data_IF_122562247917
#
_entry.id   IF_122562247917
#
_cell.length_a   1.000
_cell.length_b   1.000
_cell.length_c   1.000
_cell.angle_alpha   90.00
_cell.angle_beta   90.00
_cell.angle_gamma   90.00
#
_symmetry.space_group_name_H-M   'P 1'
#
loop_
_entity.id
_entity.type
_entity.pdbx_description
1 polymer ?
#
# COMPACT_ATOMS: atom_id res chain seq x y z
N UNK A 1 -13.95 1.85 -23.96
CA UNK A 1 -13.12 0.83 -23.77
C UNK A 1 -12.70 0.19 -25.02
N UNK A 2 -14.20 0.00 -25.19
CA UNK A 2 -14.47 -1.09 -26.83
C UNK A 2 -13.49 -0.76 -27.94
N UNK A 3 -12.74 0.13 -28.40
CA UNK A 3 -12.15 0.48 -29.53
C UNK A 3 -11.10 -0.32 -28.88
N UNK A 4 -10.33 -0.04 -28.02
CA UNK A 4 -9.33 -0.94 -27.54
C UNK A 4 -9.26 -2.51 -27.32
N UNK A 5 -10.36 -2.62 -26.79
CA UNK A 5 -10.59 -4.15 -26.91
C UNK A 5 -10.79 -4.92 -28.65
N UNK A 6 -11.64 -4.38 -29.32
CA UNK A 6 -11.50 -4.86 -30.96
C UNK A 6 -10.37 -4.09 -31.69
N UNK A 7 -9.48 -3.48 -31.15
CA UNK A 7 -7.64 -3.34 -31.41
C UNK A 7 -7.00 -5.01 -30.83
N UNK A 8 -7.13 -5.10 -30.00
CA UNK A 8 -6.58 -6.15 -29.20
C UNK A 8 -7.13 -7.68 -29.76
N UNK A 9 -8.39 -7.67 -30.37
CA UNK A 9 -8.75 -8.79 -30.80
C UNK A 9 -8.95 -9.02 -32.10
N UNK A 10 -8.38 -8.09 -33.08
CA UNK A 10 -7.55 -7.58 -34.43
C UNK A 10 -6.19 -8.20 -34.50
N UNK A 11 -5.61 -7.56 -33.36
CA UNK A 11 -3.95 -7.44 -33.31
C UNK A 11 -3.72 -8.71 -32.95
N UNK A 12 -4.24 -9.28 -32.02
CA UNK A 12 -4.16 -10.74 -31.42
C UNK A 12 -5.12 -12.11 -30.61
N UNK A 13 -5.18 -12.44 -32.30
CA UNK A 13 -6.53 -13.19 -32.26
C UNK A 13 -6.19 -14.64 -31.43
N UNK A 14 -5.08 -14.70 -31.87
CA UNK A 14 -4.80 -16.91 -30.58
C UNK A 14 -4.11 -15.96 -29.01
N UNK A 15 -4.32 -14.48 -28.59
CA UNK A 15 -3.54 -14.52 -27.62
C UNK A 15 -4.34 -13.94 -26.52
N UNK A 16 -5.78 -13.72 -27.30
CA UNK A 16 -6.97 -13.17 -26.14
C UNK A 16 -7.72 -13.72 -26.35
N UNK A 17 -7.97 -14.45 -25.31
CA UNK A 17 -9.40 -15.65 -25.15
C UNK A 17 -10.71 -15.10 -25.34
N UNK A 18 -10.65 -14.45 -24.32
CA UNK A 18 -12.24 -13.29 -24.43
C UNK A 18 -11.76 -12.05 -23.55
N UNK A 19 -12.71 -11.20 -23.87
CA UNK A 19 -12.93 -10.14 -23.60
C UNK A 19 -14.46 -9.62 -22.97
N UNK A 20 -14.59 -9.03 -21.46
CA UNK A 20 -15.80 -8.62 -21.12
C UNK A 20 -15.49 -7.15 -20.49
N UNK A 21 -16.99 -6.47 -20.44
CA UNK A 21 -16.87 -5.07 -20.32
C UNK A 21 -18.06 -4.95 -19.37
N UNK A 22 -17.54 -5.10 -18.21
CA UNK A 22 -18.66 -4.77 -17.22
C UNK A 22 -18.99 -3.29 -16.78
N UNK A 23 -20.17 -2.94 -17.88
CA UNK A 23 -20.60 -1.53 -17.81
C UNK A 23 -21.25 -1.14 -16.43
N UNK A 24 -21.65 -2.24 -15.20
CA UNK A 24 -22.28 -2.37 -14.23
C UNK A 24 -21.56 -1.95 -13.13
N UNK A 25 -20.14 -2.38 -13.20
CA UNK A 25 -18.88 -2.42 -12.24
C UNK A 25 -18.16 -1.38 -12.63
N UNK A 26 -18.35 -0.65 -14.05
CA UNK A 26 -17.38 0.26 -14.69
C UNK A 26 -15.69 -0.78 -14.95
N UNK A 27 -16.19 -2.02 -15.07
CA UNK A 27 -14.34 -3.02 -15.30
C UNK A 27 -14.30 -3.29 -16.58
N UNK A 28 -13.08 -3.52 -17.21
CA UNK A 28 -13.25 -3.80 -18.28
C UNK A 28 -11.90 -5.32 -17.84
N UNK A 29 -12.02 -6.87 -18.61
CA UNK A 29 -11.30 -7.69 -18.54
C UNK A 29 -11.00 -8.40 -19.69
N UNK A 30 -9.78 -8.21 -19.55
CA UNK A 30 -9.60 -9.29 -20.61
C UNK A 30 -8.70 -10.62 -20.08
N UNK A 31 -8.94 -12.18 -21.23
CA UNK A 31 -8.19 -13.16 -20.74
C UNK A 31 -7.63 -12.89 -21.51
N UNK A 32 -5.89 -13.27 -21.23
CA UNK A 32 -4.69 -13.66 -22.01
C UNK A 32 -4.08 -14.73 -21.95
N UNK A 33 -3.77 -15.93 -22.93
CA UNK A 33 -3.06 -17.17 -23.03
C UNK A 33 -1.71 -16.88 -22.58
N UNK A 34 -1.33 -17.16 -21.58
CA UNK A 34 -0.24 -17.35 -20.87
C UNK A 34 0.93 -17.35 -21.55
N UNK A 35 1.47 -17.85 -22.62
CA UNK A 35 2.67 -17.67 -23.64
C UNK A 35 3.06 -16.41 -24.19
N UNK A 36 1.57 -15.33 -24.22
CA UNK A 36 1.54 -14.64 -24.90
C UNK A 36 1.91 -13.37 -24.31
N UNK A 37 1.32 -13.03 -23.03
CA UNK A 37 1.19 -12.38 -21.84
C UNK A 37 2.24 -10.89 -22.34
N UNK A 38 3.43 -11.81 -22.37
CA UNK A 38 4.38 -10.40 -22.59
C UNK A 38 3.90 -9.18 -23.92
N UNK A 39 3.62 -10.09 -24.69
CA UNK A 39 3.74 -9.48 -26.20
C UNK A 39 2.30 -8.29 -26.09
N UNK A 40 1.40 -9.20 -25.06
CA UNK A 40 -0.36 -7.74 -25.08
C UNK A 40 0.15 -7.08 -24.00
N UNK A 41 0.76 -7.06 -22.92
CA UNK A 41 1.63 -6.48 -22.04
C UNK A 41 2.28 -5.17 -22.83
N UNK A 42 2.95 -5.49 -23.27
CA UNK A 42 4.05 -4.46 -24.46
C UNK A 42 3.47 -3.63 -24.90
N UNK A 43 2.09 -4.35 -26.00
CA UNK A 43 1.45 -3.56 -26.55
C UNK A 43 0.54 -2.48 -25.75
N UNK A 44 0.28 -3.05 -24.49
CA UNK A 44 -1.15 -1.84 -24.21
C UNK A 44 -0.40 -1.13 -23.13
N UNK A 45 1.39 -1.22 -22.86
CA UNK A 45 2.51 0.09 -22.23
C UNK A 45 2.47 0.46 -23.71
N UNK A 46 3.08 0.48 -24.93
CA UNK A 46 3.55 1.08 -25.84
C UNK A 46 2.72 2.20 -26.58
N UNK A 47 1.83 1.22 -26.91
CA UNK A 47 0.46 1.82 -28.12
C UNK A 47 0.28 2.74 -27.10
N UNK A 48 0.12 3.79 -28.10
CA UNK A 48 -0.63 5.42 -27.82
C UNK A 48 -1.97 5.57 -27.34
N UNK A 49 -2.66 5.05 -28.36
CA UNK A 49 -4.23 4.63 -27.89
C UNK A 49 -4.61 4.11 -26.70
N UNK A 50 -3.14 3.04 -26.10
CA UNK A 50 -3.55 1.80 -24.56
C UNK A 50 -2.79 3.01 -23.67
N UNK A 51 -1.71 3.34 -23.55
CA UNK A 51 -0.78 3.65 -22.66
C UNK A 51 -1.47 3.66 -21.50
N UNK A 52 -1.25 2.39 -20.86
CA UNK A 52 -1.08 1.72 -19.65
C UNK A 52 0.21 1.90 -19.10
N UNK A 53 0.42 2.67 -18.66
CA UNK A 53 1.80 3.27 -17.90
C UNK A 53 1.96 3.20 -16.69
N UNK A 54 0.68 2.85 -15.91
CA UNK A 54 0.89 2.51 -14.67
C UNK A 54 0.28 1.33 -13.66
N UNK A 55 1.87 0.06 -13.09
CA UNK A 55 1.20 -1.19 -12.54
C UNK A 55 0.22 -0.83 -11.47
N UNK A 56 -1.17 -1.21 -11.39
CA UNK A 56 -1.95 -0.93 -9.71
C UNK A 56 -1.36 -1.70 -9.38
N UNK A 57 -1.42 -3.07 -9.37
CA UNK A 57 -1.34 -4.42 -8.62
C UNK A 57 -1.44 -5.23 -9.32
N UNK A 58 -0.91 -6.20 -9.12
CA UNK A 58 -0.68 -8.23 -9.09
C UNK A 58 -1.40 -8.77 -8.65
N UNK A 59 -2.23 -9.99 -8.52
CA UNK A 59 -2.75 -10.81 -7.39
C UNK A 59 -2.97 -11.61 -8.36
N UNK A 60 -3.38 -13.16 -7.88
CA UNK A 60 -3.65 -14.55 -7.77
C UNK A 60 -4.82 -15.35 -7.05
N UNK A 61 -5.52 -16.11 -7.74
CA UNK A 61 -6.36 -17.23 -7.41
C UNK A 61 -6.18 -18.18 -7.75
N UNK A 62 -6.40 -18.72 -6.98
CA UNK A 62 -6.54 -20.79 -7.03
C UNK A 62 -8.01 -21.45 -6.85
N UNK A 63 -8.08 -21.65 -7.75
CA UNK A 63 -9.15 -22.91 -8.68
C UNK A 63 -8.72 -24.50 -8.50
N UNK A 64 -9.34 -25.31 -7.32
CA UNK A 64 -8.58 -26.30 -7.12
C UNK A 64 -9.06 -27.11 -7.96
N UNK A 65 -10.64 -26.88 -8.43
CA UNK A 65 -11.36 -28.05 -9.19
C UNK A 65 -10.99 -27.88 -10.87
N UNK A 66 -10.22 -27.18 -10.94
CA UNK A 66 -10.15 -26.39 -12.52
C UNK A 66 -9.01 -26.43 -12.86
N UNK A 67 -8.55 -27.91 -14.11
CA UNK A 67 -7.47 -28.06 -14.92
C UNK A 67 -6.57 -27.14 -14.58
N UNK A 68 -6.28 -25.82 -14.96
CA UNK A 68 -5.98 -24.61 -15.11
C UNK A 68 -6.38 -24.27 -13.82
N UNK A 69 -6.19 -24.47 -12.40
CA UNK A 69 -5.80 -24.12 -10.96
C UNK A 69 -5.45 -23.16 -11.13
N UNK A 70 -4.40 -22.17 -11.42
CA UNK A 70 -3.91 -20.66 -11.12
C UNK A 70 -4.49 -19.45 -11.73
N UNK A 71 -4.99 -18.70 -11.70
CA UNK A 71 -5.25 -17.59 -12.33
C UNK A 71 -4.08 -16.48 -11.85
N UNK A 72 -3.63 -15.63 -12.54
CA UNK A 72 -2.97 -14.49 -12.40
C UNK A 72 -3.53 -12.82 -12.68
N UNK A 73 -3.88 -12.27 -12.18
CA UNK A 73 -4.53 -11.22 -12.28
C UNK A 73 -4.01 -9.89 -12.30
N UNK A 74 -3.55 -9.04 -13.55
CA UNK A 74 -2.83 -7.69 -13.33
C UNK A 74 -3.78 -6.74 -13.37
N UNK A 75 -4.23 -5.97 -12.91
CA UNK A 75 -4.45 -4.65 -12.48
C UNK A 75 -3.95 -3.53 -13.25
N UNK A 76 -3.61 -2.53 -14.64
CA UNK A 76 -3.33 -1.86 -15.05
C UNK A 76 -4.28 -0.62 -15.00
N UNK A 77 -3.50 0.61 -15.23
CA UNK A 77 -4.05 1.94 -15.33
C UNK A 77 -3.25 2.89 -16.04
N UNK A 78 -3.86 3.42 -17.39
CA UNK A 78 -3.84 4.55 -17.98
C UNK A 78 -3.90 5.94 -17.36
N UNK A 79 -2.52 6.45 -16.45
CA UNK A 79 -2.92 7.57 -15.91
C UNK A 79 -3.48 8.56 -16.91
N UNK A 80 -2.45 9.19 -18.28
CA UNK A 80 -3.12 9.60 -19.47
C UNK A 80 -4.56 10.07 -19.82
N UNK A 81 -5.48 8.50 -20.31
CA UNK A 81 -6.62 8.28 -21.00
C UNK A 81 -7.81 8.28 -19.69
N UNK A 82 -7.00 7.86 -18.26
CA UNK A 82 -7.82 7.67 -16.67
C UNK A 82 -8.41 6.31 -17.21
N UNK A 83 -8.16 5.34 -17.83
CA UNK A 83 -8.52 4.25 -18.28
C UNK A 83 -8.25 3.09 -17.13
N UNK A 84 -8.76 2.13 -16.61
CA UNK A 84 -8.32 0.72 -16.15
C UNK A 84 -8.76 -0.40 -16.91
N UNK A 85 -7.79 -1.44 -16.97
CA UNK A 85 -7.69 -2.54 -17.44
C UNK A 85 -7.14 -3.65 -16.70
N UNK A 86 -7.96 -4.52 -16.38
CA UNK A 86 -7.48 -6.13 -15.54
C UNK A 86 -7.48 -7.17 -16.58
N UNK A 87 -6.10 -7.83 -16.90
CA UNK A 87 -5.97 -8.88 -17.32
C UNK A 87 -6.05 -10.15 -16.47
N UNK A 88 -6.25 -11.25 -17.13
CA UNK A 88 -6.46 -12.60 -16.50
C UNK A 88 -5.67 -13.75 -17.65
N UNK A 89 -4.86 -14.26 -16.69
CA UNK A 89 -3.40 -15.40 -17.40
C UNK A 89 -4.16 -16.72 -16.51
N UNK A 90 -4.27 -17.78 -16.87
CA UNK A 90 -4.30 -18.95 -16.21
C UNK A 90 -3.45 -20.31 -16.93
N UNK A 91 -3.41 -20.79 -15.37
CA UNK A 91 -2.25 -21.76 -15.88
C UNK A 91 -2.31 -22.94 -15.28
N UNK A 92 -1.83 -23.93 -15.30
CA UNK A 92 -1.92 -25.18 -14.81
C UNK A 92 -0.85 -25.74 -13.64
N UNK A 93 -0.89 -26.58 -12.73
CA UNK A 93 -0.42 -26.87 -11.81
C UNK A 93 1.24 -27.67 -12.16
N UNK A 94 1.10 -28.29 -12.95
CA UNK A 94 2.05 -28.85 -13.11
C UNK A 94 3.47 -27.74 -13.99
N UNK A 95 3.24 -26.95 -14.35
CA UNK A 95 4.35 -26.11 -14.70
C UNK A 95 3.29 -24.32 -14.54
N UNK A 96 3.40 -23.92 -13.26
CA UNK A 96 2.67 -22.50 -12.83
C UNK A 96 3.82 -21.55 -13.07
N UNK A 97 4.32 -21.22 -14.67
CA UNK A 97 5.42 -20.36 -14.62
C UNK A 97 4.93 -19.92 -16.11
N UNK A 98 4.90 -18.60 -15.86
CA UNK A 98 4.35 -16.94 -16.67
C UNK A 98 5.81 -16.29 -16.72
N UNK A 99 5.67 -15.40 -17.98
CA UNK A 99 7.19 -14.40 -18.32
C UNK A 99 6.81 -13.64 -17.19
N UNK A 100 7.93 -12.82 -17.00
CA UNK A 100 8.08 -11.52 -16.05
C UNK A 100 7.92 -10.52 -16.88
N UNK A 101 6.96 -9.37 -16.10
CA UNK A 101 6.66 -8.19 -16.90
C UNK A 101 7.26 -7.11 -16.13
N UNK A 102 7.90 -7.34 -15.80
CA UNK A 102 9.51 -6.59 -14.42
C UNK A 102 10.31 -5.73 -15.42
N UNK A 103 10.30 -5.84 -16.90
CA UNK A 103 11.44 -5.03 -17.96
C UNK A 103 10.03 -4.19 -18.85
N UNK A 104 8.72 -4.11 -18.66
CA UNK A 104 7.88 -2.94 -19.11
C UNK A 104 7.50 -2.24 -18.07
N UNK A 105 7.14 -3.12 -16.32
CA UNK A 105 6.80 -2.23 -15.31
C UNK A 105 7.66 -2.59 -14.34
N UNK A 106 8.69 -1.35 -13.76
CA UNK A 106 9.77 -2.10 -12.80
C UNK A 106 9.17 -2.48 -11.40
N UNK A 107 8.00 -1.59 -11.16
CA UNK A 107 6.62 -2.08 -9.99
C UNK A 107 6.05 -3.45 -9.83
N UNK A 108 6.58 -4.24 -10.98
CA UNK A 108 6.21 -5.37 -10.88
C UNK A 108 7.17 -6.53 -9.96
N UNK A 109 7.93 -6.27 -10.03
CA UNK A 109 9.09 -6.88 -9.17
C UNK A 109 8.91 -7.13 -7.44
N UNK A 110 8.04 -6.26 -6.91
CA UNK A 110 7.47 -6.37 -5.72
C UNK A 110 5.99 -7.40 -5.43
N UNK A 111 5.26 -7.06 -6.55
CA UNK A 111 4.18 -7.54 -6.87
C UNK A 111 4.46 -9.21 -7.34
N UNK A 112 5.43 -9.21 -8.64
CA UNK A 112 5.43 -10.70 -8.84
C UNK A 112 5.87 -11.93 -7.98
N UNK A 113 7.07 -11.13 -6.73
CA UNK A 113 7.66 -11.85 -5.78
C UNK A 113 6.15 -12.14 -4.80
N UNK A 114 5.57 -11.55 -4.41
CA UNK A 114 4.73 -11.75 -3.59
C UNK A 114 3.72 -12.95 -4.06
N UNK A 115 3.27 -12.84 -5.20
CA UNK A 115 2.52 -14.10 -6.30
C UNK A 115 3.61 -15.19 -5.75
N UNK A 116 4.50 -15.20 -6.18
CA UNK A 116 5.86 -16.37 -6.03
C UNK A 116 5.93 -16.56 -4.75
N UNK A 117 5.88 -16.09 -3.85
CA UNK A 117 6.39 -16.71 -2.64
C UNK A 117 4.61 -16.90 -1.73
N UNK A 118 3.35 -16.57 -2.06
CA UNK A 118 2.14 -16.82 -1.40
C UNK A 118 1.48 -18.07 -2.04
N UNK A 119 1.65 -18.04 -3.54
CA UNK A 119 1.03 -19.43 -4.81
C UNK A 119 2.06 -19.84 -4.85
N UNK A 120 3.07 -19.70 -5.20
CA UNK A 120 4.60 -20.67 -5.31
C UNK A 120 4.18 -20.50 -7.40
N UNK A 121 3.90 -19.60 -7.74
CA UNK A 121 4.00 -18.99 -9.68
C UNK A 121 5.00 -18.38 -10.10
N UNK A 122 5.78 -18.95 -11.26
CA UNK A 122 7.48 -18.85 -10.75
C UNK A 122 7.22 -17.61 -12.21
N UNK A 123 8.31 -16.39 -11.74
CA UNK A 123 8.07 -15.69 -13.29
C UNK A 123 9.37 -15.46 -13.70
N UNK A 124 9.79 -16.31 -15.18
CA UNK A 124 10.84 -16.68 -15.86
C UNK A 124 11.22 -15.22 -16.53
N UNK A 125 12.44 -14.94 -16.58
CA UNK A 125 13.19 -13.79 -17.17
C UNK A 125 13.64 -12.42 -15.59
N UNK A 126 12.42 -12.75 -14.07
CA UNK A 126 12.26 -11.72 -13.11
C UNK A 126 14.02 -11.94 -12.60
N UNK A 127 13.93 -10.03 -12.34
CA UNK A 127 15.62 -9.99 -11.55
C UNK A 127 15.95 -10.90 -10.39
N UNK A 128 15.03 -10.23 -9.40
CA UNK A 128 15.13 -11.31 -8.00
C UNK A 128 14.09 -11.60 -7.49
N UNK A 129 13.82 -13.34 -7.91
CA UNK A 129 12.99 -14.24 -7.61
C UNK A 129 12.87 -14.77 -5.85
N UNK A 130 13.56 -13.90 -5.34
CA UNK A 130 13.10 -14.72 -4.02
C UNK A 130 12.10 -14.15 -3.30
N UNK A 131 11.54 -15.58 -2.00
CA UNK A 131 10.57 -14.79 -0.82
C UNK A 131 10.67 -13.39 -0.66
N UNK A 132 9.77 -12.96 -0.02
CA UNK A 132 9.28 -11.70 0.40
C UNK A 132 8.56 -11.17 1.45
N UNK A 133 7.92 -12.26 2.06
CA UNK A 133 6.93 -12.14 2.85
C UNK A 133 7.36 -13.52 3.79
N UNK A 134 7.40 -14.34 3.58
CA UNK A 134 7.83 -15.56 4.14
C UNK A 134 9.73 -15.71 4.54
N UNK A 135 10.24 -16.38 5.51
CA UNK A 135 11.20 -16.96 5.89
C UNK A 135 11.81 -17.92 4.13
N UNK A 136 13.26 -17.45 4.43
CA UNK A 136 13.87 -18.48 3.09
C UNK A 136 13.85 -19.84 3.08
N UNK A 137 13.70 -20.28 4.32
CA UNK A 137 13.90 -21.75 4.99
C UNK A 137 12.13 -22.44 5.44
N UNK A 138 10.86 -21.41 4.80
CA UNK A 138 9.82 -21.48 5.01
C UNK A 138 9.49 -23.10 3.67
N UNK A 139 9.28 -24.12 4.53
CA UNK A 139 9.01 -25.36 3.61
C UNK A 139 7.47 -25.85 3.90
N UNK A 140 6.78 -25.30 4.44
CA UNK A 140 5.35 -25.73 4.82
C UNK A 140 4.33 -25.61 3.37
N UNK A 141 5.15 -25.03 2.07
CA UNK A 141 4.35 -24.46 1.07
C UNK A 141 3.99 -23.49 0.74
N UNK A 142 2.59 -22.72 0.51
CA UNK A 142 2.29 -21.36 -0.22
C UNK A 142 0.77 -21.09 0.50
N UNK A 143 0.83 -20.04 1.34
CA UNK A 143 0.17 -19.91 2.01
C UNK A 143 -1.42 -19.45 1.69
N UNK A 144 -1.61 -18.93 0.88
CA UNK A 144 -3.21 -18.41 -0.23
C UNK A 144 -3.38 -19.55 -1.22
N UNK A 145 -2.53 -20.72 -0.87
CA UNK A 145 -2.98 -21.90 -1.89
C UNK A 145 -4.18 -22.35 -1.17
N UNK A 146 -5.46 -23.06 -1.49
CA UNK A 146 -6.97 -23.53 -0.87
C UNK A 146 -6.42 -24.95 0.04
N UNK A 147 -5.41 -25.88 -0.69
CA UNK A 147 -5.19 -26.80 0.29
C UNK A 147 -4.23 -26.59 1.39
N UNK A 148 -3.44 -25.19 1.46
CA UNK A 148 -2.93 -24.60 2.91
C UNK A 148 -4.21 -24.12 3.93
N UNK A 149 -3.86 -25.20 4.96
CA UNK A 149 -4.66 -24.90 6.39
C UNK A 149 -4.66 -23.60 6.77
N UNK A 150 -6.02 -22.63 6.82
CA UNK A 150 -5.94 -21.48 7.71
C UNK A 150 -4.60 -21.42 9.06
N UNK A 151 -4.99 -22.39 9.56
CA UNK A 151 -4.71 -22.64 11.10
C UNK A 151 -2.72 -23.11 10.66
N UNK A 152 -2.29 -22.90 9.51
CA UNK A 152 -0.99 -23.03 9.23
C UNK A 152 -1.02 -24.78 9.50
N UNK A 153 0.20 -25.24 8.83
CA UNK A 153 0.94 -26.80 9.25
C UNK A 153 1.91 -26.81 10.11
N UNK A 154 1.43 -27.43 11.22
CA UNK A 154 2.24 -27.85 12.32
C UNK A 154 2.55 -26.40 13.11
N UNK A 155 2.44 -26.79 14.68
CA UNK A 155 3.71 -26.21 15.83
C UNK A 155 3.30 -24.61 16.10
N UNK A 156 2.27 -23.97 15.71
CA UNK A 156 2.07 -23.17 16.51
C UNK A 156 0.51 -23.23 17.13
N UNK A 157 -0.33 -23.38 16.99
CA UNK A 157 -1.21 -23.59 17.79
C UNK A 157 -1.42 -23.98 19.49
N UNK A 158 0.02 -24.35 20.31
CA UNK A 158 -0.51 -24.54 21.36
C UNK A 158 1.47 -23.85 21.47
N UNK A 159 0.97 -22.52 22.05
CA UNK A 159 2.01 -22.15 22.83
C UNK A 159 1.26 -22.35 24.43
N UNK A 160 1.72 -23.24 25.38
CA UNK A 160 2.29 -22.94 27.22
C UNK A 160 2.94 -21.67 27.08
N UNK A 161 2.25 -20.42 27.01
CA UNK A 161 3.00 -18.82 26.92
C UNK A 161 3.32 -18.33 28.14
N UNK A 162 3.43 -19.26 28.94
CA UNK A 162 3.92 -18.39 29.93
C UNK A 162 5.36 -19.80 30.68
N UNK A 163 6.51 -19.23 30.22
CA UNK A 163 7.58 -20.45 30.88
C UNK A 163 7.32 -20.34 32.50
N UNK A 164 7.38 -21.09 33.20
CA UNK A 164 7.17 -21.09 34.53
C UNK A 164 8.16 -20.32 35.19
N UNK A 165 8.01 -19.44 36.58
CA UNK A 165 9.53 -19.01 37.32
C UNK A 165 10.64 -19.61 37.29
N UNK A 166 10.53 -20.63 37.43
CA UNK A 166 11.08 -22.10 37.71
C UNK A 166 11.99 -22.57 37.29
N UNK A 167 11.52 -22.63 35.47
CA UNK A 167 12.03 -23.49 34.78
C UNK A 167 13.41 -22.60 34.18
N UNK A 168 14.68 -23.56 34.57
CA UNK A 168 15.98 -22.83 34.09
C UNK A 168 15.90 -22.00 32.69
N UNK A 169 16.79 -21.35 32.28
CA UNK A 169 16.97 -20.73 30.90
C UNK A 169 17.41 -21.39 30.18
N UNK A 170 16.50 -21.85 29.14
CA UNK A 170 17.06 -22.25 27.72
C UNK A 170 18.46 -21.34 27.15
N UNK A 171 19.39 -22.89 26.94
CA UNK A 171 20.09 -22.23 26.35
C UNK A 171 20.40 -21.57 24.83
N UNK A 172 20.85 -20.50 25.24
CA UNK A 172 20.51 -19.51 23.76
C UNK A 172 21.37 -20.58 22.72
N UNK A 173 20.19 -20.88 21.69
CA UNK A 173 20.27 -21.14 20.21
C UNK A 173 21.51 -20.29 19.16
N UNK A 174 22.37 -21.09 19.34
CA UNK A 174 23.70 -20.23 18.24
C UNK A 174 22.90 -19.63 17.02
N UNK A 175 22.96 -18.51 17.44
CA UNK A 175 22.53 -17.16 16.05
C UNK A 175 21.74 -18.19 14.83
N UNK A 176 20.19 -18.20 14.23
CA UNK A 176 19.81 -18.26 13.99
C UNK A 176 20.07 -18.26 12.34
N UNK A 177 21.07 -17.60 12.07
CA UNK A 177 21.54 -17.52 10.79
C UNK A 177 23.26 -18.31 10.78
N UNK A 178 23.14 -19.33 9.83
CA UNK A 178 24.29 -20.27 9.95
C UNK A 178 25.27 -19.16 9.33
N UNK A 179 27.15 -19.85 9.77
CA UNK A 179 28.02 -19.23 8.62
C UNK A 179 27.79 -19.50 7.40
N UNK A 180 26.85 -19.93 7.13
CA UNK A 180 26.88 -20.26 5.18
C UNK A 180 25.94 -19.44 4.65
N UNK A 181 24.91 -18.73 5.39
CA UNK A 181 23.95 -17.80 5.03
C UNK A 181 24.23 -16.61 5.23
N UNK A 182 25.34 -16.42 5.75
CA UNK A 182 26.26 -15.26 5.99
C UNK A 182 27.09 -15.25 4.91
N UNK A 183 27.86 -16.22 3.98
CA UNK A 183 28.52 -15.90 2.75
C UNK A 183 27.70 -15.50 1.83
N UNK A 184 26.73 -15.29 1.63
CA UNK A 184 25.77 -14.72 0.38
C UNK A 184 25.59 -12.95 0.54
N UNK A 185 26.08 -12.64 1.63
CA UNK A 185 26.74 -11.11 2.70
C UNK A 185 27.83 -11.10 2.81
N UNK A 186 29.09 -11.79 2.41
CA UNK A 186 30.42 -11.35 2.39
C UNK A 186 31.08 -11.08 0.99
N UNK A 187 31.42 -10.40 0.70
CA UNK A 187 32.51 -9.63 -0.25
C UNK A 187 33.27 -10.87 -0.91
N UNK A 188 33.06 -11.49 -2.43
CA UNK A 188 33.73 -12.37 -2.90
C UNK A 188 34.98 -12.27 -2.81
N UNK A 189 35.49 -13.54 -2.13
CA UNK A 189 36.91 -13.57 -1.58
C UNK A 189 37.66 -14.12 -2.81
N UNK A 190 37.51 -13.68 -3.96
CA UNK A 190 37.96 -14.10 -5.37
C UNK A 190 38.14 -12.81 -6.16
N UNK A 191 37.88 -11.77 -5.87
CA UNK A 191 37.93 -10.46 -6.70
C UNK A 191 39.29 -10.31 -6.81
N UNK A 192 39.97 -10.04 -7.71
CA UNK A 192 41.35 -9.60 -7.87
C UNK A 192 41.62 -7.99 -7.22
N UNK A 193 42.98 -8.45 -6.87
CA UNK A 193 43.42 -6.93 -5.98
C UNK A 193 43.89 -5.51 -6.55
N UNK A 194 42.63 -5.19 -7.06
CA UNK A 194 42.74 -3.55 -7.93
C UNK A 194 42.11 -2.69 -7.41
N UNK A 195 41.58 -1.90 -6.52
CA UNK A 195 41.44 -0.94 -6.26
C UNK A 195 40.52 -1.58 -4.95
N UNK A 196 40.73 -2.05 -4.04
CA UNK A 196 40.10 -2.20 -2.56
C UNK A 196 38.99 -1.05 -2.12
N UNK A 197 37.83 -0.87 -2.72
CA UNK A 197 36.67 -0.69 -1.79
C UNK A 197 36.40 -1.15 -0.67
N UNK A 198 36.50 -0.93 0.29
CA UNK A 198 36.15 -2.06 1.50
C UNK A 198 34.50 -1.28 1.82
N UNK A 199 33.77 -2.39 0.85
CA UNK A 199 31.92 -2.39 0.93
C UNK A 199 31.90 -2.81 2.62
N UNK A 200 31.43 -2.13 3.20
CA UNK A 200 30.79 -2.25 4.74
C UNK A 200 29.42 -2.53 4.38
N UNK A 201 28.79 -3.94 4.93
CA UNK A 201 27.98 -4.63 4.87
C UNK A 201 26.86 -4.02 6.50
N UNK A 202 25.99 -3.26 6.97
CA UNK A 202 25.30 -2.70 7.54
C UNK A 202 23.79 -3.22 7.71
N UNK A 203 23.40 -4.25 9.23
CA UNK A 203 21.90 -4.94 9.19
C UNK A 203 21.89 -3.37 9.85
N UNK A 204 20.47 -2.77 9.40
CA UNK A 204 19.70 -1.74 9.93
C UNK A 204 18.06 -2.33 10.43
N UNK A 205 17.88 -2.63 11.36
CA UNK A 205 16.90 -3.19 12.33
C UNK A 205 16.86 -4.64 12.50
N UNK A 206 15.91 -5.89 12.80
CA UNK A 206 14.28 -4.94 12.71
C UNK A 206 13.98 -3.95 13.74
N UNK A 207 14.82 -4.25 15.12
CA UNK A 207 14.59 -3.26 16.23
C UNK A 207 15.38 -2.02 16.05
N UNK A 208 14.57 -0.50 15.32
CA UNK A 208 15.74 0.66 15.28
C UNK A 208 14.55 1.40 15.55
N UNK A 209 14.72 3.07 16.22
CA UNK A 209 14.07 3.54 16.38
C UNK A 209 13.47 4.20 14.93
N UNK A 210 14.22 4.22 14.04
CA UNK A 210 13.74 4.64 12.58
C UNK A 210 13.12 3.83 11.61
N UNK A 211 13.02 2.57 12.10
CA UNK A 211 11.96 1.70 11.46
C UNK A 211 10.70 1.51 11.67
N UNK A 212 10.11 2.33 12.58
CA UNK A 212 8.69 2.65 12.88
C UNK A 212 7.45 1.55 12.70
N UNK A 213 8.33 0.50 13.48
CA UNK A 213 7.53 -1.13 12.89
C UNK A 213 9.03 -2.32 13.00
N UNK A 214 8.32 -3.25 12.18
CA UNK A 214 9.72 -4.13 12.40
C UNK A 214 10.03 -4.43 10.68
N UNK A 215 10.91 -3.42 10.41
CA UNK A 215 11.99 -3.68 8.73
C UNK A 215 13.09 -3.97 9.29
N UNK A 216 13.65 -4.73 8.82
CA UNK A 216 15.51 -4.83 8.63
C UNK A 216 15.75 -4.42 7.07
N UNK A 217 16.83 -3.43 6.89
CA UNK A 217 17.19 -3.19 5.48
C UNK A 217 19.02 -3.79 5.95
N UNK A 218 19.15 -4.19 4.77
CA UNK A 218 20.60 -4.65 4.69
C UNK A 218 21.43 -3.57 3.75
N UNK A 219 22.05 -2.74 4.23
CA UNK A 219 22.85 -2.03 3.74
C UNK A 219 24.44 -1.80 3.08
N UNK A 220 24.47 -1.90 1.59
CA UNK A 220 25.55 -2.47 1.23
C UNK A 220 26.18 -0.34 1.21
N UNK A 221 27.33 -0.26 2.18
CA UNK A 221 28.28 1.15 1.79
C UNK A 221 29.61 1.35 1.28
N UNK A 222 29.58 2.17 0.68
CA UNK A 222 30.76 3.04 0.40
C UNK A 222 31.32 3.93 1.31
N UNK A 223 31.72 3.61 2.03
CA UNK A 223 32.25 4.87 3.30
C UNK A 223 30.80 5.53 3.93
N UNK A 224 30.38 6.35 3.64
CA UNK A 224 29.38 7.14 3.81
C UNK A 224 28.11 6.58 3.01
N UNK A 225 28.30 6.68 1.54
CA UNK A 225 27.71 6.67 0.09
C UNK A 225 26.67 5.43 0.58
N UNK A 226 25.11 4.93 0.44
CA UNK A 226 24.35 3.99 0.52
C UNK A 226 24.66 3.48 -1.28
N UNK A 227 25.32 2.23 -1.53
CA UNK A 227 25.38 1.76 -2.72
C UNK A 227 24.39 0.55 -3.35
N UNK A 228 23.67 0.18 -2.25
CA UNK A 228 22.37 -0.49 -2.66
C UNK A 228 22.03 -1.00 -1.25
N UNK A 229 20.31 -1.12 -1.35
CA UNK A 229 19.37 -1.56 0.23
C UNK A 229 18.51 -2.45 -0.49
N UNK A 230 18.84 -3.16 0.35
CA UNK A 230 17.88 -4.68 0.55
C UNK A 230 17.10 -4.68 1.77
N UNK A 231 15.98 -4.43 1.34
CA UNK A 231 14.96 -4.45 2.69
C UNK A 231 14.31 -6.03 2.53
N UNK A 232 14.45 -5.94 3.79
CA UNK A 232 13.97 -7.72 4.39
C UNK A 232 12.61 -7.43 5.17
N UNK A 233 11.65 -8.14 4.31
CA UNK A 233 10.19 -7.51 4.39
C UNK A 233 9.82 -8.92 5.48
N UNK A 234 8.72 -8.76 5.64
CA UNK A 234 7.50 -9.61 6.00
C UNK A 234 7.47 -10.34 7.43
N UNK A 235 8.15 -9.91 8.57
CA UNK A 235 8.21 -9.75 10.23
C UNK A 235 6.71 -9.18 10.47
N UNK A 236 6.35 -8.76 9.96
CA UNK A 236 4.57 -8.27 10.44
C UNK A 236 3.30 -9.08 9.20
N UNK A 237 4.04 -9.70 8.64
CA UNK A 237 3.24 -10.59 7.87
C UNK A 237 2.23 -11.65 8.44
N UNK A 238 1.18 -11.16 8.25
CA UNK A 238 -0.23 -12.03 9.28
C UNK A 238 -1.27 -13.53 8.66
N UNK A 239 -0.71 -13.12 7.10
CA UNK A 239 -1.61 -14.51 6.63
C UNK A 239 -2.85 -13.71 6.85
N UNK A 240 -3.28 -12.06 6.66
CA UNK A 240 -4.84 -11.93 7.08
C UNK A 240 -5.93 -12.08 5.88
N UNK A 241 -4.78 -12.20 4.68
CA UNK A 241 -5.82 -12.56 3.22
C UNK A 241 -6.35 -13.83 3.44
N UNK A 242 -5.60 -14.86 3.76
CA UNK A 242 -6.23 -16.49 4.35
C UNK A 242 -7.00 -16.27 5.11
N UNK A 243 -6.66 -16.04 6.21
CA UNK A 243 -7.84 -15.87 7.16
C UNK A 243 -9.42 -14.97 6.53
N UNK A 244 -9.05 -14.43 5.63
CA UNK A 244 -10.80 -13.82 5.13
C UNK A 244 -11.06 -15.04 4.27
N UNK A 245 -10.79 -15.62 3.89
CA UNK A 245 -11.16 -16.83 3.26
C UNK A 245 -12.48 -17.97 3.64
N UNK A 246 -11.97 -17.46 4.77
CA UNK A 246 -12.79 -18.58 6.15
C UNK A 246 -13.96 -17.70 6.47
N UNK A 247 -13.43 -16.51 6.36
CA UNK A 247 -14.55 -15.46 7.21
C UNK A 247 -15.97 -14.81 6.43
N UNK A 248 -17.03 -14.45 7.30
CA UNK A 248 -17.87 -14.00 6.12
C UNK A 248 -17.59 -12.77 5.97
N UNK A 249 -18.08 -11.32 5.03
CA UNK A 249 -17.66 -10.42 4.49
C UNK A 249 -17.43 -9.36 6.03
N UNK A 250 -18.18 -9.24 6.88
CA UNK A 250 -19.18 -8.45 8.22
C UNK A 250 -17.47 -9.07 9.26
N UNK A 251 -17.14 -9.83 9.22
CA UNK A 251 -16.25 -10.90 10.01
C UNK A 251 -14.81 -10.11 9.60
N UNK A 252 -14.78 -9.65 8.29
CA UNK A 252 -13.11 -9.10 7.68
C UNK A 252 -13.31 -7.83 7.94
N UNK A 253 -14.42 -6.91 8.54
CA UNK A 253 -13.93 -5.52 8.54
C UNK A 253 -13.03 -4.96 9.97
N UNK A 254 -13.27 -5.62 11.11
CA UNK A 254 -12.08 -5.72 11.59
C UNK A 254 -10.59 -5.71 11.33
N UNK A 255 -10.29 -6.71 10.31
CA UNK A 255 -9.10 -6.99 10.09
C UNK A 255 -8.51 -5.79 8.91
N UNK A 256 -9.66 -5.45 8.09
CA UNK A 256 -9.14 -4.15 7.49
C UNK A 256 -8.75 -2.88 8.32
N UNK A 257 -9.18 -2.47 9.63
CA UNK A 257 -8.51 -2.22 10.85
C UNK A 257 -7.03 -1.81 10.76
N UNK A 258 -6.61 -3.29 10.62
CA UNK A 258 -5.16 -3.61 11.08
C UNK A 258 -3.69 -3.55 10.08
N UNK A 259 -4.30 -3.12 9.05
CA UNK A 259 -3.53 -3.30 7.58
C UNK A 259 -2.69 -2.06 7.79
N UNK A 260 -3.22 -0.73 7.36
CA UNK A 260 -2.76 0.12 8.14
C UNK A 260 -3.52 1.03 9.14
N UNK A 261 -2.63 0.57 10.46
CA UNK A 261 -3.11 1.15 12.25
C UNK A 261 -3.24 2.90 12.38
N UNK A 262 -2.80 3.06 11.03
CA UNK A 262 -2.81 4.74 11.31
C UNK A 262 -3.96 5.64 11.09
N UNK A 263 -4.70 4.50 9.63
CA UNK A 263 -5.53 5.44 9.26
C UNK A 263 -6.34 3.86 9.22
N UNK A 264 -7.31 3.32 10.12
CA UNK A 264 -7.94 2.44 9.97
C UNK A 264 -9.57 2.41 9.31
N UNK A 265 -10.30 3.90 9.33
CA UNK A 265 -10.83 4.24 8.58
C UNK A 265 -11.12 3.88 7.10
N UNK A 266 -9.99 4.73 6.55
CA UNK A 266 -9.50 4.50 4.88
C UNK A 266 -9.58 3.57 4.81
N UNK A 267 -8.91 2.37 5.21
CA UNK A 267 -9.00 0.96 5.00
C UNK A 267 -10.48 -0.08 4.73
N UNK A 268 -11.18 0.55 5.94
CA UNK A 268 -12.26 0.06 6.05
C UNK A 268 -13.23 0.58 5.01
N UNK A 269 -13.53 1.91 5.23
CA UNK A 269 -13.91 2.44 4.03
C UNK A 269 -13.87 1.84 2.28
N UNK A 270 -12.33 1.20 1.89
CA UNK A 270 -12.34 0.90 0.47
C UNK A 270 -12.86 -0.56 0.63
N UNK A 271 -12.42 -1.56 1.42
CA UNK A 271 -12.76 -2.56 1.48
C UNK A 271 -14.75 -2.76 1.15
N UNK A 272 -15.14 -1.82 2.20
CA UNK A 272 -16.62 -2.03 2.04
C UNK A 272 -16.99 -1.45 1.24
N UNK A 273 -16.63 -0.58 0.36
CA UNK A 273 -16.98 -0.14 -0.73
C UNK A 273 -16.88 -0.74 -2.23
N UNK A 274 -15.59 -2.00 -1.84
CA UNK A 274 -15.72 -2.82 -2.60
C UNK A 274 -16.74 -3.99 -2.92
N UNK A 275 -17.27 -3.93 -1.50
CA UNK A 275 -18.18 -5.19 -0.80
C UNK A 275 -19.40 -4.67 -1.55
N UNK A 276 -20.01 -3.33 -1.28
CA UNK A 276 -20.69 -2.64 -1.63
C UNK A 276 -20.91 -2.42 -3.49
N UNK A 277 -19.90 -2.47 -4.06
CA UNK A 277 -20.12 -2.13 -5.66
C UNK A 277 -20.38 -3.85 -5.94
N UNK A 278 -19.59 -4.66 -5.41
CA UNK A 278 -20.00 -6.10 -6.07
C UNK A 278 -21.40 -6.13 -5.60
N UNK A 279 -22.11 -6.24 -4.86
CA UNK A 279 -23.46 -6.18 -4.45
C UNK A 279 -24.26 -5.68 -4.88
N UNK A 280 -24.08 -3.97 -5.61
CA UNK A 280 -25.01 -3.31 -6.41
C UNK A 280 -25.74 -2.47 -5.20
N UNK A 281 -25.37 -2.65 -4.20
CA UNK A 281 -25.96 -1.70 -2.61
C UNK A 281 -25.84 0.13 -3.22
N UNK A 282 -26.50 0.69 -2.87
CA UNK A 282 -26.92 2.00 -2.92
C UNK A 282 -26.71 2.45 -1.36
N UNK A 283 -26.06 3.64 -1.35
CA UNK A 283 -26.13 3.69 0.22
C UNK A 283 -26.56 5.07 0.65
N UNK A 284 -27.56 5.36 1.47
CA UNK A 284 -27.96 6.56 1.64
C UNK A 284 -27.88 7.68 1.75
N UNK A 285 -27.85 9.01 1.22
CA UNK A 285 -26.98 10.33 0.94
C UNK A 285 -26.55 11.00 2.58
N UNK A 286 -26.54 10.58 3.14
CA UNK A 286 -26.73 11.25 4.89
C UNK A 286 -25.23 10.60 5.40
N UNK A 287 -25.43 9.17 4.59
CA UNK A 287 -24.21 8.16 5.09
C UNK A 287 -22.99 8.47 4.20
N UNK A 288 -23.23 8.80 3.19
CA UNK A 288 -22.11 9.04 2.12
C UNK A 288 -21.45 10.58 2.22
N UNK A 289 -22.01 11.55 2.93
CA UNK A 289 -21.55 12.53 4.09
C UNK A 289 -20.97 12.43 4.89
N UNK A 290 -21.50 11.62 5.93
CA UNK A 290 -20.63 11.29 7.16
C UNK A 290 -19.55 10.55 6.56
N UNK A 291 -19.22 9.35 6.36
CA UNK A 291 -18.32 8.81 5.49
C UNK A 291 -17.30 9.06 4.89
N UNK A 292 -17.34 10.82 4.38
CA UNK A 292 -16.65 11.71 3.57
C UNK A 292 -15.97 12.42 4.83
N UNK A 293 -16.78 12.85 5.55
CA UNK A 293 -16.43 14.02 6.89
C UNK A 293 -15.25 12.40 7.48
N UNK A 294 -15.76 11.55 8.34
CA UNK A 294 -14.81 10.49 9.18
C UNK A 294 -13.50 10.19 7.91
N UNK A 295 -13.45 10.01 6.48
CA UNK A 295 -12.18 9.63 5.88
C UNK A 295 -11.00 10.82 5.52
N UNK A 296 -11.78 12.32 5.85
CA UNK A 296 -10.73 13.19 5.83
C UNK A 296 -10.45 13.82 7.19
N UNK A 297 -10.95 13.14 8.24
CA UNK A 297 -10.61 13.04 9.77
C UNK A 297 -9.50 12.07 9.69
N UNK A 298 -9.97 11.17 9.19
CA UNK A 298 -8.74 9.94 9.46
C UNK A 298 -7.13 10.46 8.14
N UNK A 299 -7.33 10.77 7.44
CA UNK A 299 -6.40 11.33 6.63
C UNK A 299 -5.80 12.75 7.51
N UNK A 300 -6.57 13.38 7.99
CA UNK A 300 -6.24 14.72 9.27
C UNK A 300 -5.03 13.82 9.86
N UNK A 301 -5.72 13.04 10.64
CA UNK A 301 -5.29 12.04 11.69
C UNK A 301 -3.50 11.17 11.05
N UNK A 302 -3.36 10.76 9.97
CA UNK A 302 -2.53 10.07 9.19
C UNK A 302 -1.63 10.77 8.61
N UNK A 303 -1.78 12.11 8.42
CA UNK A 303 -0.81 13.32 7.76
C UNK A 303 -0.11 13.79 9.38
N UNK A 304 -0.93 13.96 10.42
CA UNK A 304 -0.34 14.28 12.12
C UNK A 304 0.87 13.57 12.31
N UNK A 305 0.31 12.32 12.50
CA UNK A 305 1.45 11.06 12.60
C UNK A 305 2.79 10.95 11.60
N UNK A 306 2.68 10.70 10.56
CA UNK A 306 3.66 10.90 9.62
C UNK A 306 4.44 12.36 9.74
N UNK A 307 4.00 13.44 10.45
CA UNK A 307 4.74 15.05 10.24
C UNK A 307 5.26 14.72 11.45
N UNK A 308 4.88 14.19 12.68
CA UNK A 308 5.30 14.21 13.44
C UNK A 308 6.43 13.24 13.86
N UNK A 309 6.30 12.05 13.34
CA UNK A 309 7.20 10.60 13.20
C UNK A 309 8.29 11.27 12.25
N UNK A 310 8.20 11.65 11.35
CA UNK A 310 9.62 12.12 10.37
C UNK A 310 10.43 13.39 11.12
N UNK A 311 9.47 14.23 11.57
CA UNK A 311 10.39 15.88 12.07
C UNK A 311 11.12 14.65 13.34
N UNK A 312 10.58 13.87 14.15
CA UNK A 312 11.79 13.15 15.49
C UNK A 312 12.34 12.69 14.69
N UNK A 313 12.48 11.74 13.46
CA UNK A 313 13.50 11.06 12.81
C UNK A 313 14.74 11.91 12.53
N UNK A 314 14.73 13.05 12.04
CA UNK A 314 15.33 14.19 11.54
C UNK A 314 15.81 14.84 12.65
N UNK A 315 14.68 14.96 13.63
CA UNK A 315 15.71 15.54 15.29
C UNK A 315 14.55 16.83 15.99
N UNK A 316 13.50 16.87 15.33
CA UNK A 316 12.57 18.09 15.87
C UNK A 316 11.41 17.46 16.68
N UNK A 317 11.93 17.25 17.85
CA UNK A 317 10.92 16.71 18.85
C UNK A 317 9.83 17.29 19.45
N UNK A 318 9.85 18.18 19.20
CA UNK A 318 9.05 19.45 19.47
C UNK A 318 7.56 19.18 18.50
N UNK A 319 7.53 19.09 17.41
CA UNK A 319 6.45 18.98 16.41
C UNK A 319 5.74 17.82 16.50
N UNK A 320 6.87 16.87 17.05
CA UNK A 320 6.16 15.35 17.70
C UNK A 320 4.83 15.49 18.28
N UNK A 321 5.33 16.35 19.53
CA UNK A 321 4.28 16.09 20.64
C UNK A 321 3.36 17.41 20.61
N UNK A 322 3.22 18.38 19.21
CA UNK A 322 2.50 19.47 19.09
C UNK A 322 1.04 18.31 18.07
N UNK A 323 1.70 17.56 17.57
CA UNK A 323 1.04 17.30 16.40
C UNK A 323 0.26 15.73 16.65
N UNK A 324 0.56 15.54 18.15
CA UNK A 324 -0.05 14.25 18.98
C UNK A 324 -1.14 15.05 19.69
N UNK A 325 -0.81 16.20 20.20
CA UNK A 325 -2.06 16.96 21.06
C UNK A 325 -3.48 16.89 19.97
N UNK A 326 -2.75 17.49 18.77
CA UNK A 326 -4.31 17.94 17.71
C UNK A 326 -5.06 16.24 17.35
N UNK A 327 -3.72 15.59 17.36
CA UNK A 327 -4.26 13.81 17.02
C UNK A 327 -5.57 13.54 17.66
N UNK A 328 -4.61 13.45 18.99
CA UNK A 328 -5.42 13.43 20.31
C UNK A 328 -7.04 13.96 20.30
N UNK A 329 -6.98 15.01 20.20
CA UNK A 329 -8.22 15.82 20.23
C UNK A 329 -8.96 15.36 18.95
N UNK A 330 -9.00 14.61 18.00
CA UNK A 330 -9.62 13.58 17.02
C UNK A 330 -9.53 12.01 17.29
N UNK A 331 -8.82 11.88 18.08
CA UNK A 331 -9.12 10.92 19.00
C UNK A 331 -10.16 10.20 19.66
N UNK A 332 -10.41 11.17 20.72
CA UNK A 332 -11.51 11.61 21.63
C UNK A 332 -12.93 11.53 21.16
N UNK A 333 -12.95 12.56 19.44
CA UNK A 333 -14.01 12.12 18.45
C UNK A 333 -14.17 11.15 18.05
N UNK A 334 -13.32 10.31 17.79
CA UNK A 334 -13.37 8.70 17.16
C UNK A 334 -14.18 7.84 18.25
N UNK A 335 -13.67 8.16 19.93
CA UNK A 335 -14.09 7.15 20.61
C UNK A 335 -15.62 7.47 21.29
N UNK A 336 -15.85 9.12 20.88
CA UNK A 336 -17.05 9.50 21.04
C UNK A 336 -18.21 8.42 19.88
N UNK A 337 -17.78 8.49 18.67
CA UNK A 337 -18.35 8.38 17.90
C UNK A 337 -18.45 6.35 17.76
N UNK A 338 -17.68 6.02 18.09
CA UNK A 338 -17.59 4.36 17.80
C UNK A 338 -17.15 3.47 19.01
N UNK A 339 -17.11 3.97 20.18
CA UNK A 339 -16.73 3.81 21.44
C UNK A 339 -14.95 3.53 21.30
N UNK A 340 -14.32 3.45 20.37
CA UNK A 340 -12.70 2.84 19.93
C UNK A 340 -11.64 3.68 19.91
N UNK A 341 -10.39 4.15 19.86
CA UNK A 341 -9.82 4.74 19.34
C UNK A 341 -8.55 4.70 18.29
N UNK A 342 -8.83 3.04 17.92
CA UNK A 342 -7.41 2.59 16.92
C UNK A 342 -8.16 1.44 15.87
N UNK A 343 -8.71 0.44 16.68
CA UNK A 343 -9.58 -0.07 15.91
C UNK A 343 -11.30 0.23 15.60
N UNK A 344 -11.42 0.66 15.16
CA UNK A 344 -12.98 1.81 14.78
C UNK A 344 -13.66 1.15 14.38
N UNK A 345 -13.82 -0.09 13.40
CA UNK A 345 -14.48 -0.82 13.44
C UNK A 345 -15.86 -0.02 12.84
N UNK A 346 -15.85 1.33 12.22
CA UNK A 346 -16.90 2.25 11.93
C UNK A 346 -18.19 2.22 10.37
N UNK A 347 -16.99 1.95 9.61
CA UNK A 347 -18.17 1.80 8.72
C UNK A 347 -18.25 0.07 8.63
N UNK A 348 -19.56 0.00 8.13
CA UNK A 348 -20.51 -1.09 7.82
C UNK A 348 -20.98 -1.25 6.40
N UNK A 349 -20.93 -2.68 5.68
CA UNK A 349 -21.47 -2.51 4.65
C UNK A 349 -23.25 -2.00 4.72
N UNK A 350 -23.51 -1.15 3.81
CA UNK A 350 -24.92 -0.37 3.44
C UNK A 350 -24.73 0.76 3.93
N UNK A 351 -23.65 1.15 4.68
CA UNK A 351 -23.61 2.89 5.43
C UNK A 351 -22.28 2.69 6.46
N UNK A 352 -22.97 3.66 7.72
CA UNK A 352 -22.38 3.54 8.87
C UNK A 352 -23.01 2.94 10.20
N UNK A 353 -21.83 2.10 11.05
CA UNK A 353 -22.79 1.79 12.53
C UNK A 353 -23.23 2.42 13.47
N UNK A 354 -22.93 3.96 13.67
CA UNK A 354 -23.68 5.07 14.39
C UNK A 354 -23.88 6.00 13.42
N UNK A 355 -24.92 7.35 13.84
CA UNK A 355 -25.05 8.82 13.72
C UNK A 355 -24.73 9.84 14.12
N UNK A 356 -23.70 11.03 13.79
CA UNK A 356 -23.04 11.66 14.46
C UNK A 356 -24.11 12.24 15.84
N UNK A 357 -23.36 12.72 17.15
CA UNK A 357 -24.07 13.49 17.93
C UNK A 357 -24.23 14.71 17.61
N UNK A 358 -25.35 15.88 18.11
CA UNK A 358 -24.80 17.10 17.78
C UNK A 358 -23.60 17.87 18.21
N UNK A 359 -23.08 17.21 19.55
CA UNK A 359 -22.21 17.32 20.28
C UNK A 359 -20.80 17.17 19.38
N UNK A 360 -20.74 15.75 18.93
CA UNK A 360 -20.08 16.08 17.98
C UNK A 360 -19.43 16.76 17.01
N UNK A 361 -21.09 17.44 16.25
CA UNK A 361 -20.69 18.39 15.53
C UNK A 361 -20.31 19.52 15.73
N UNK A 362 -20.57 19.67 17.20
CA UNK A 362 -20.07 21.27 17.37
C UNK A 362 -18.51 20.82 17.91
N UNK A 363 -18.40 20.02 18.40
CA UNK A 363 -16.86 19.78 19.02
C UNK A 363 -15.92 19.49 17.58
N UNK A 364 -16.07 19.16 16.16
CA UNK A 364 -16.06 19.32 15.10
C UNK A 364 -15.33 20.66 14.23
N UNK A 365 -16.79 21.58 14.27
CA UNK A 365 -16.66 22.43 14.04
C UNK A 365 -15.90 23.52 14.80
N UNK A 366 -15.70 23.38 16.20
CA UNK A 366 -14.49 23.91 16.88
C UNK A 366 -13.09 23.58 16.55
N UNK A 367 -13.07 22.44 16.31
CA UNK A 367 -11.49 22.17 15.97
C UNK A 367 -11.57 22.28 14.38
N UNK A 368 -11.90 22.51 13.53
CA UNK A 368 -12.04 22.88 11.96
C UNK A 368 -11.74 24.40 12.20
N UNK A 369 -12.12 25.37 12.99
CA UNK A 369 -11.62 26.81 13.60
C UNK A 369 -10.26 27.25 13.89
N UNK A 370 -10.17 26.69 15.09
CA UNK A 370 -8.70 26.43 15.38
C UNK A 370 -7.66 25.17 14.74
N UNK A 371 -7.94 24.41 14.16
CA UNK A 371 -6.61 23.88 13.98
C UNK A 371 -5.58 24.64 12.76
N UNK A 372 -6.54 24.90 11.12
CA UNK A 372 -5.47 25.48 10.48
C UNK A 372 -4.08 26.57 11.02
N UNK A 373 -4.46 27.05 12.23
CA UNK A 373 -3.94 28.15 13.72
C UNK A 373 -2.40 27.21 13.77
N UNK A 374 -2.91 25.93 13.90
CA UNK A 374 -2.15 24.91 14.69
C UNK A 374 -0.72 24.33 13.11
N UNK A 375 -1.41 24.36 11.99
CA UNK A 375 -0.93 24.00 10.91
C UNK A 375 0.32 25.04 10.48
N UNK A 376 -0.41 26.56 10.71
CA UNK A 376 0.99 27.10 10.76
C UNK A 376 1.73 27.03 11.79
N UNK A 377 1.16 27.01 12.63
CA UNK A 377 2.59 26.71 13.89
C UNK A 377 3.55 25.59 13.58
N UNK A 378 3.19 24.64 13.20
CA UNK A 378 4.22 23.81 12.30
C UNK A 378 4.86 24.27 11.31
N UNK A 379 4.32 24.56 10.21
CA UNK A 379 4.90 25.39 8.67
C UNK A 379 5.95 26.48 9.00
N UNK A 380 5.74 27.19 10.14
CA UNK A 380 6.52 28.25 10.85
C UNK A 380 7.93 27.79 11.42
N UNK A 381 7.77 26.68 11.78
CA UNK A 381 9.11 25.99 13.12
C UNK A 381 9.86 24.90 11.92
N UNK A 382 9.04 24.17 10.42
CA UNK A 382 9.99 23.73 9.65
C UNK A 382 10.49 23.93 8.10
N UNK A 383 9.10 25.53 7.58
CA UNK A 383 9.14 25.19 6.08
C UNK A 383 10.25 25.95 5.94
N UNK A 384 10.62 27.05 6.48
CA UNK A 384 11.71 28.30 7.14
C UNK A 384 12.81 27.73 7.18
N UNK A 385 13.01 26.63 8.42
CA UNK A 385 14.00 25.80 8.73
C UNK A 385 15.25 25.62 8.27
N UNK A 386 16.67 25.57 8.22
CA UNK A 386 17.20 25.91 7.24
C UNK A 386 17.98 24.13 7.29
N UNK A 387 17.79 23.84 8.35
CA UNK A 387 17.87 22.30 9.05
C UNK A 387 17.45 21.07 8.18
N UNK A 388 15.68 21.71 8.84
CA UNK A 388 14.90 21.09 7.62
C UNK A 388 15.13 20.93 5.86
N UNK A 389 15.41 22.37 5.53
CA UNK A 389 15.68 22.51 4.10
C UNK A 389 16.95 21.60 3.87
N UNK A 390 17.87 21.19 4.55
CA UNK A 390 18.96 21.07 4.28
C UNK A 390 18.71 19.54 4.20
N UNK A 391 17.74 18.90 5.18
CA UNK A 391 17.70 17.21 4.87
C UNK A 391 16.33 17.10 4.27
N UNK A 392 15.74 17.68 3.74
CA UNK A 392 14.49 17.10 2.99
C UNK A 392 14.36 17.86 0.93
N UNK A 393 15.06 19.27 0.93
CA UNK A 393 15.50 19.42 -0.47
C UNK A 393 16.72 19.06 -0.89
N UNK A 394 16.24 18.18 -2.37
CA UNK A 394 17.21 17.52 -3.18
C UNK A 394 17.69 16.14 -2.73
N UNK A 395 16.55 15.49 -1.61
CA UNK A 395 17.11 14.20 -1.14
C UNK A 395 15.84 13.24 -1.57
N UNK A 396 16.51 12.00 -2.17
CA UNK A 396 15.57 11.24 -2.76
C UNK A 396 14.60 11.89 -3.61
N UNK A 397 14.79 12.46 -4.82
CA UNK A 397 14.69 12.97 -5.63
C UNK A 397 13.65 11.83 -6.67
N UNK A 398 12.65 11.75 -7.52
CA UNK A 398 11.91 10.79 -7.77
C UNK A 398 11.75 11.51 -9.06
N UNK A 399 11.74 10.66 -10.13
CA UNK A 399 11.30 11.31 -11.72
C UNK A 399 9.69 10.59 -11.67
N UNK A 400 8.86 12.03 -12.36
CA UNK A 400 7.55 11.34 -12.28
C UNK A 400 7.39 10.40 -13.42
N UNK A 401 8.36 10.29 -14.28
CA UNK A 401 8.57 8.85 -15.22
C UNK A 401 9.09 7.55 -14.10
N UNK A 402 9.74 7.70 -13.41
CA UNK A 402 10.28 6.57 -12.54
C UNK A 402 8.89 6.21 -11.70
N UNK A 403 8.59 7.11 -11.09
CA UNK A 403 6.93 7.19 -10.24
C UNK A 403 6.05 6.35 -10.73
N UNK A 404 5.75 6.40 -12.12
CA UNK A 404 5.02 5.53 -12.65
C UNK A 404 4.93 4.82 -13.01
N UNK A 405 6.08 4.50 -13.09
CA UNK A 405 7.25 3.06 -13.53
C UNK A 405 6.94 2.25 -12.80
N UNK A 406 7.29 2.80 -11.17
CA UNK A 406 7.29 1.71 -10.11
C UNK A 406 5.21 1.93 -9.44
N UNK A 407 4.60 2.17 -10.26
CA UNK A 407 3.15 2.17 -9.45
C UNK A 407 3.22 3.38 -8.30
N UNK A 408 4.03 3.96 -8.14
CA UNK A 408 3.65 4.78 -7.08
C UNK A 408 2.26 5.70 -6.58
N UNK A 409 1.90 5.82 -5.59
CA UNK A 409 0.20 6.44 -5.62
C UNK A 409 0.57 7.54 -4.66
N UNK A 410 -0.27 8.48 -4.64
CA UNK A 410 -0.37 9.50 -3.22
C UNK A 410 0.60 10.60 -3.59
N UNK A 411 0.59 10.83 -2.16
CA UNK A 411 1.70 11.90 -2.02
C UNK A 411 3.48 11.79 -2.86
N UNK A 412 4.08 10.45 -2.96
CA UNK A 412 5.22 10.22 -3.74
C UNK A 412 4.94 10.96 -5.54
N UNK A 413 3.60 10.09 -6.02
CA UNK A 413 3.47 10.88 -7.21
C UNK A 413 3.37 11.84 -7.53
N UNK A 414 2.48 12.61 -6.70
CA UNK A 414 2.04 14.37 -7.20
C UNK A 414 3.39 15.05 -6.38
N UNK A 415 4.20 14.51 -5.77
CA UNK A 415 6.14 15.23 -5.31
C UNK A 415 6.43 14.90 -6.41
N UNK A 416 6.74 14.06 -7.69
CA UNK A 416 7.21 13.94 -9.10
C UNK A 416 6.70 14.93 -9.52
N UNK A 417 5.88 15.91 -9.87
CA UNK A 417 5.21 16.42 -10.75
C UNK A 417 3.65 15.69 -11.72
N UNK A 418 3.15 14.73 -11.06
CA UNK A 418 2.71 13.79 -11.73
C UNK A 418 1.01 14.29 -11.02
N UNK A 419 -0.17 14.85 -11.98
CA UNK A 419 -1.29 15.53 -10.99
C UNK A 419 -2.34 14.03 -11.12
N UNK A 420 -2.28 13.08 -10.32
CA UNK A 420 -2.82 12.37 -10.15
C UNK A 420 -3.94 12.50 -8.96
N UNK A 421 -5.23 12.03 -8.53
CA UNK A 421 -5.43 11.41 -7.34
C UNK A 421 -7.50 10.79 -7.54
N UNK A 422 -7.11 9.96 -6.94
CA UNK A 422 -8.52 8.98 -7.27
C UNK A 422 -9.25 9.55 -6.61
N UNK A 423 -9.68 10.53 -6.23
CA UNK A 423 -11.16 11.19 -5.69
C UNK A 423 -11.62 11.79 -6.52
N UNK A 424 -10.60 12.44 -7.55
CA UNK A 424 -10.83 13.37 -8.53
C UNK A 424 -11.13 12.83 -10.18
N UNK A 425 -10.48 11.59 -10.41
CA UNK A 425 -10.30 10.64 -11.14
C UNK A 425 -11.68 9.82 -11.40
N UNK A 426 -11.86 9.35 -10.36
CA UNK A 426 -13.22 8.74 -10.43
C UNK A 426 -13.42 8.76 -8.78
N UNK A 427 -14.56 9.92 -8.44
CA UNK A 427 -14.98 10.35 -7.30
C UNK A 427 -16.23 9.27 -6.63
N UNK A 428 -16.20 9.20 -5.07
CA UNK A 428 -16.91 8.20 -4.50
C UNK A 428 -17.22 9.55 -3.41
N UNK A 429 -18.08 8.43 -2.95
CA UNK A 429 -18.88 9.47 -1.47
C UNK A 429 -19.46 10.62 -2.00
N UNK A 430 -19.20 11.73 -1.06
CA UNK A 430 -19.94 12.97 -1.77
C UNK A 430 -18.68 13.98 -2.51
N UNK A 431 -17.46 13.57 -2.42
CA UNK A 431 -15.91 14.28 -2.81
C UNK A 431 -16.11 15.01 -4.49
N UNK A 432 -17.42 14.79 -5.02
CA UNK A 432 -17.68 15.46 -6.16
C UNK A 432 -18.97 16.59 -6.10
N UNK A 433 -19.07 16.40 -4.49
CA UNK A 433 -20.17 17.57 -4.42
C UNK A 433 -19.55 19.24 -3.69
N UNK A 434 -18.12 18.61 -3.09
CA UNK A 434 -17.14 19.76 -2.91
C UNK A 434 -16.14 20.37 -3.61
N UNK A 435 -15.91 21.26 -3.57
CA UNK A 435 -15.20 21.87 -4.22
C UNK A 435 -13.97 22.26 -3.30
N UNK A 436 -12.80 21.41 -3.85
CA UNK A 436 -11.05 21.16 -3.30
C UNK A 436 -10.04 21.41 -4.40
N UNK A 437 -8.70 21.53 -4.03
CA UNK A 437 -7.71 21.18 -4.92
C UNK A 437 -6.50 20.26 -4.64
N UNK A 438 -5.99 19.87 -5.43
CA UNK A 438 -4.99 18.24 -5.58
C UNK A 438 -3.67 19.15 -5.40
N UNK A 439 -2.86 19.29 -4.18
CA UNK A 439 -1.70 19.76 -4.25
C UNK A 439 -0.41 19.01 -5.19
N UNK A 440 0.50 19.54 -6.30
CA UNK A 440 1.39 19.01 -7.10
C UNK A 440 2.36 19.64 -6.68
N UNK A 441 3.83 19.03 -6.64
CA UNK A 441 5.30 19.46 -6.26
C UNK A 441 5.67 19.17 -7.93
N UNK A 442 6.92 19.53 -8.13
CA UNK A 442 7.72 20.29 -9.28
C UNK A 442 8.94 19.43 -9.44
N UNK A 443 9.74 19.21 -7.99
CA UNK A 443 11.37 18.49 -7.77
C UNK A 443 10.95 17.04 -7.55
N UNK A 444 9.75 16.94 -7.10
CA UNK A 444 10.44 14.86 -6.96
C UNK A 444 10.77 14.48 -5.80
N UNK A 445 11.58 15.57 -4.73
CA UNK A 445 11.71 15.85 -3.23
C UNK A 445 11.27 15.55 -2.50
N UNK A 446 11.79 14.64 -1.25
CA UNK A 446 11.30 15.00 -0.20
C UNK A 446 10.56 15.93 0.43
N UNK A 447 10.75 17.13 0.21
CA UNK A 447 10.38 18.74 0.63
C UNK A 447 9.04 18.95 -0.04
N UNK A 448 8.82 18.41 -1.61
CA UNK A 448 7.70 18.59 -2.12
C UNK A 448 6.66 17.67 -1.44
N UNK A 449 7.10 16.42 -1.18
CA UNK A 449 6.03 15.41 -0.47
C UNK A 449 5.86 15.97 0.53
N UNK A 450 6.38 16.64 1.31
CA UNK A 450 5.91 16.92 2.90
C UNK A 450 4.96 18.43 2.42
N UNK A 451 5.52 19.58 1.79
CA UNK A 451 4.43 20.60 1.21
C UNK A 451 3.15 19.73 0.78
N UNK A 452 3.06 18.66 -0.16
CA UNK A 452 1.68 18.20 -0.31
C UNK A 452 1.01 17.82 0.72
N UNK A 453 1.61 16.84 1.41
CA UNK A 453 0.46 16.34 2.92
C UNK A 453 0.22 17.76 3.71
N UNK A 454 1.15 18.46 3.83
CA UNK A 454 1.03 19.86 4.83
C UNK A 454 -0.60 20.56 4.12
N UNK A 455 -0.55 20.96 2.69
CA UNK A 455 -1.41 21.67 2.26
C UNK A 455 -2.49 20.59 1.68
N UNK A 456 -2.73 19.11 1.42
CA UNK A 456 -3.87 18.43 2.22
C UNK A 456 -4.40 18.58 3.63
N UNK A 457 -3.36 19.05 4.51
CA UNK A 457 -4.47 19.29 5.51
C UNK A 457 -5.26 20.43 5.94
N UNK A 458 -4.58 21.57 4.95
CA UNK A 458 -5.73 22.35 4.66
C UNK A 458 -7.21 22.55 3.80
N UNK A 459 -6.68 21.54 2.17
CA UNK A 459 -7.69 21.06 2.00
C UNK A 459 -8.79 20.08 2.40
N UNK A 460 -8.63 18.82 3.81
CA UNK A 460 -9.09 18.14 4.27
C UNK A 460 -10.12 19.03 5.10
N UNK A 461 -9.70 20.10 5.91
CA UNK A 461 -10.26 21.11 6.68
C UNK A 461 -11.50 21.89 5.63
N UNK A 462 -11.42 22.56 4.54
CA UNK A 462 -12.34 22.93 3.90
C UNK A 462 -13.39 21.67 3.51
N UNK A 463 -12.57 20.49 2.73
CA UNK A 463 -13.82 19.51 2.44
C UNK A 463 -14.47 19.13 3.63
N UNK A 464 -14.52 18.83 4.98
CA UNK A 464 -15.24 18.48 6.16
C UNK A 464 -16.08 19.87 6.38
N UNK A 465 -15.69 21.20 6.32
CA UNK A 465 -16.94 22.70 6.68
C UNK A 465 -17.85 22.68 5.57
N UNK A 466 -17.43 22.08 3.79
CA UNK A 466 -18.20 22.34 3.33
C UNK A 466 -19.46 20.69 3.18
N UNK A 467 -19.13 19.95 3.63
CA UNK A 467 -20.10 18.51 4.22
C UNK A 467 -20.69 19.37 5.17
N UNK A 468 -20.20 19.18 6.18
CA UNK A 468 -20.87 19.89 7.29
C UNK A 468 -21.90 20.78 7.46
N UNK A 469 -21.97 21.88 6.59
CA UNK A 469 -22.96 22.74 5.63
C UNK A 469 -23.62 22.19 4.64
N UNK A 470 -23.63 21.29 4.09
CA UNK A 470 -24.71 20.62 2.76
C UNK A 470 -25.32 19.50 3.48
N UNK A 471 -24.83 18.62 5.07
CA UNK A 471 -25.20 17.73 5.50
C UNK A 471 -26.98 18.41 5.94
N UNK A 472 -26.75 19.64 6.04
CA UNK A 472 -28.00 19.69 7.05
C UNK A 472 -28.90 19.61 6.51
#
# INVERSE_FOLDING_TARGET
MQPLIETLLSKFPEAVLSADVDTAHAETTVQVAAPRILEVMRFLHDAPEACFDHITDICSADYPSDQQRFEVIYQLLSIPHGKRIRLKTRLTEENPTLDSITSIWRGADFLEREVYDMMGIRFAGHPDLRRILLPEDYTEGYPLRKDFPAEGRGWRSQFDFIPRLDEPPMEQVDSEVSEADRKVFLANPNASPSNRREELLLNMGPQHPSTHGVVRVVLELDGERIVKATPDLGYLHRGVEKLAEGLAYMQIIPHTDRLDYVCAMANNYAYVRAVEKLLGITVPERAEYIRTIVAEMQRILGHLFWLGAQALDIGAMTVFFWTFRERETLLDMFEQLCGARLTLNYYRIGGVDSDFTPELVTRLRTFLETFPQKVDEYDSLLASNRIWLARTKHIAVISGKDAINFGMTGPSLRGSGVAYDVRKLEPYGVYHKVDWEVPVGKNGDTYDRYWIRVMELYESVKIIRQCLEQMQ
#
